data_IF_597522419095
#
_entry.id   IF_597522419095
#
_cell.length_a   1.000
_cell.length_b   1.000
_cell.length_c   1.000
_cell.angle_alpha   90.00
_cell.angle_beta   90.00
_cell.angle_gamma   90.00
#
_symmetry.space_group_name_H-M   'P 1'
#
loop_
_entity.id
_entity.type
_entity.pdbx_description
1 polymer ?
#
# COMPACT_ATOMS: atom_id res chain seq x y z
N UNK A 1 3.16 -85.25 63.75
CA UNK A 1 3.60 -83.49 63.52
C UNK A 1 4.03 -83.61 62.12
N UNK A 2 3.40 -84.31 61.21
CA UNK A 2 3.80 -84.35 59.57
C UNK A 2 3.31 -83.29 59.18
N UNK A 3 2.05 -82.76 59.74
CA UNK A 3 0.72 -82.02 58.98
C UNK A 3 0.84 -80.51 59.18
N UNK A 4 1.90 -79.95 59.95
CA UNK A 4 1.81 -78.65 59.66
C UNK A 4 2.90 -77.93 59.45
N UNK A 5 3.90 -78.60 58.55
CA UNK A 5 4.83 -78.39 57.70
C UNK A 5 4.34 -78.16 56.41
N UNK A 6 3.21 -78.79 55.96
CA UNK A 6 2.84 -78.81 54.87
C UNK A 6 1.45 -77.63 54.83
N UNK A 7 1.00 -77.47 55.84
CA UNK A 7 0.21 -76.01 56.00
C UNK A 7 1.10 -74.84 55.66
N UNK A 8 1.97 -74.47 56.27
CA UNK A 8 3.07 -73.10 56.08
C UNK A 8 3.38 -73.50 54.97
N UNK A 9 3.93 -74.10 53.93
CA UNK A 9 4.42 -74.04 52.63
C UNK A 9 2.73 -73.82 51.87
N UNK A 10 1.67 -74.03 51.96
CA UNK A 10 0.26 -73.59 51.36
C UNK A 10 -0.13 -72.18 51.32
N UNK A 11 0.27 -71.94 53.34
CA UNK A 11 0.23 -70.47 53.24
C UNK A 11 1.23 -69.32 52.29
N UNK A 12 2.45 -69.78 52.10
CA UNK A 12 3.30 -68.86 51.52
C UNK A 12 3.03 -68.99 50.23
N UNK A 13 3.03 -70.04 49.27
CA UNK A 13 2.40 -70.19 48.43
C UNK A 13 1.07 -68.98 47.78
N UNK A 14 0.08 -69.49 48.65
CA UNK A 14 -1.46 -68.23 48.47
C UNK A 14 -1.20 -67.26 48.37
N UNK A 15 -0.10 -66.90 49.80
CA UNK A 15 0.29 -65.46 49.89
C UNK A 15 0.92 -64.98 48.52
N UNK A 16 2.16 -65.22 47.95
CA UNK A 16 2.73 -65.37 46.83
C UNK A 16 2.13 -64.80 45.71
N UNK A 17 0.89 -66.00 45.03
CA UNK A 17 -0.16 -66.10 44.64
C UNK A 17 -1.09 -64.76 44.70
N UNK A 18 -1.30 -64.26 45.50
CA UNK A 18 -1.87 -63.24 45.99
C UNK A 18 -1.50 -61.82 45.98
N UNK A 19 -0.11 -61.65 46.47
CA UNK A 19 0.37 -60.28 45.95
C UNK A 19 0.90 -60.41 44.40
N UNK A 20 1.34 -61.66 43.39
CA UNK A 20 1.45 -61.53 42.45
C UNK A 20 0.26 -61.07 41.43
N UNK A 21 -0.74 -61.63 41.63
CA UNK A 21 -2.15 -60.88 41.47
C UNK A 21 -2.08 -59.61 41.77
N UNK A 22 -2.32 -59.04 42.75
CA UNK A 22 -2.29 -57.30 43.28
C UNK A 22 -1.32 -56.54 42.31
N UNK A 23 0.07 -57.17 42.11
CA UNK A 23 0.81 -56.47 40.98
C UNK A 23 0.53 -56.47 39.74
N UNK A 24 0.01 -57.65 39.31
CA UNK A 24 -0.45 -57.79 38.08
C UNK A 24 -1.57 -56.78 37.98
N UNK A 25 -2.46 -56.67 38.77
CA UNK A 25 -3.85 -55.62 38.48
C UNK A 25 -3.16 -54.19 38.99
N UNK A 26 -2.21 -53.82 39.63
CA UNK A 26 -1.34 -53.04 39.62
C UNK A 26 -0.80 -52.34 38.34
N UNK A 27 -0.50 -52.70 37.77
CA UNK A 27 0.52 -52.98 36.51
C UNK A 27 -0.30 -52.40 35.76
N UNK A 28 -1.59 -52.99 35.41
CA UNK A 28 -2.18 -52.79 34.51
C UNK A 28 -3.53 -51.30 34.23
N UNK A 29 -3.96 -50.93 35.99
CA UNK A 29 -4.76 -50.29 36.14
C UNK A 29 -3.46 -48.80 36.21
N UNK A 30 -2.00 -48.95 36.20
CA UNK A 30 -1.40 -47.71 36.39
C UNK A 30 -1.25 -48.03 34.89
N UNK A 31 -1.08 -48.47 33.78
CA UNK A 31 -0.92 -48.52 32.22
C UNK A 31 -2.22 -47.85 31.99
N UNK A 32 -3.10 -48.37 32.15
CA UNK A 32 -4.48 -47.74 31.88
C UNK A 32 -4.89 -46.20 32.14
N UNK A 33 -4.46 -45.66 33.02
CA UNK A 33 -4.93 -44.25 33.45
C UNK A 33 -3.21 -43.48 32.78
N UNK A 34 -2.28 -43.97 32.58
CA UNK A 34 -1.30 -43.11 31.83
C UNK A 34 -1.78 -43.32 30.16
N UNK A 35 -2.89 -44.52 29.99
CA UNK A 35 -3.08 -44.40 28.60
C UNK A 35 -3.91 -43.57 28.44
N UNK A 36 -4.69 -43.27 29.53
CA UNK A 36 -6.13 -42.31 29.25
C UNK A 36 -6.26 -41.21 29.66
N UNK A 37 -5.08 -40.84 30.26
CA UNK A 37 -4.29 -39.19 30.56
C UNK A 37 -3.79 -39.05 29.06
N UNK A 38 -2.07 -40.07 28.80
CA UNK A 38 -2.07 -39.62 26.87
C UNK A 38 -3.08 -39.47 25.95
N UNK A 39 -4.53 -40.23 25.70
CA UNK A 39 -4.96 -40.24 24.86
C UNK A 39 -5.55 -38.41 25.06
N UNK A 40 -5.87 -38.76 26.73
CA UNK A 40 -6.84 -36.81 26.59
C UNK A 40 -6.22 -36.06 26.49
N UNK A 41 -4.49 -35.83 26.46
CA UNK A 41 -3.87 -34.90 26.20
C UNK A 41 -3.61 -34.64 25.11
N UNK A 42 -3.43 -35.64 24.12
CA UNK A 42 -3.27 -35.63 22.49
C UNK A 42 -4.58 -34.83 22.01
N UNK A 43 -5.84 -35.67 22.44
CA UNK A 43 -6.95 -34.97 21.88
C UNK A 43 -7.18 -33.37 22.44
N UNK A 44 -6.84 -33.17 23.67
CA UNK A 44 -6.38 -31.12 23.41
C UNK A 44 -5.76 -30.78 22.81
N UNK A 45 -4.40 -31.39 22.47
CA UNK A 45 -3.86 -30.98 21.73
C UNK A 45 -3.90 -30.87 19.93
N UNK A 46 -4.46 -31.81 19.72
CA UNK A 46 -5.47 -32.03 18.26
C UNK A 46 -6.49 -31.18 18.43
N UNK A 47 -7.62 -30.88 19.59
CA UNK A 47 -8.17 -30.18 18.99
C UNK A 47 -7.63 -28.23 19.01
N UNK A 48 -6.62 -28.11 20.03
CA UNK A 48 -5.82 -26.66 19.78
C UNK A 48 -5.40 -26.41 18.21
N UNK A 49 -5.05 -27.75 17.53
CA UNK A 49 -4.10 -26.98 16.10
C UNK A 49 -5.48 -27.22 15.31
N UNK A 50 -6.55 -27.98 15.28
CA UNK A 50 -7.80 -27.69 15.03
C UNK A 50 -8.46 -26.05 14.85
N UNK A 51 -8.84 -25.90 16.10
CA UNK A 51 -8.85 -24.49 16.50
C UNK A 51 -8.00 -23.49 15.78
N UNK A 52 -6.50 -23.53 15.43
CA UNK A 52 -5.84 -22.85 15.03
C UNK A 52 -5.77 -22.80 13.13
N UNK A 53 -6.08 -23.95 13.11
CA UNK A 53 -6.43 -23.92 11.36
C UNK A 53 -7.22 -23.65 11.04
N UNK A 54 -8.77 -23.61 12.08
CA UNK A 54 -9.91 -22.76 11.44
C UNK A 54 -9.79 -21.41 11.47
N UNK A 55 -9.72 -20.85 12.90
CA UNK A 55 -8.96 -19.36 12.64
C UNK A 55 -8.02 -18.91 11.65
N UNK A 56 -7.12 -19.51 11.10
CA UNK A 56 -6.57 -19.32 9.64
C UNK A 56 -7.13 -19.50 8.51
N UNK A 57 -8.30 -20.48 8.55
CA UNK A 57 -8.77 -20.52 7.45
C UNK A 57 -10.24 -19.42 7.19
N UNK A 58 -10.43 -19.10 8.24
CA UNK A 58 -11.63 -17.88 8.81
C UNK A 58 -11.16 -16.76 7.92
N UNK A 59 -9.34 -16.58 8.85
CA UNK A 59 -8.82 -15.08 8.61
C UNK A 59 -9.33 -15.04 6.92
N UNK A 60 -8.09 -16.37 6.04
CA UNK A 60 -8.45 -16.47 4.62
C UNK A 60 -9.53 -16.42 3.64
N UNK A 61 -10.36 -16.60 4.30
CA UNK A 61 -11.92 -16.58 3.68
C UNK A 61 -12.31 -14.99 3.44
N UNK A 62 -12.26 -13.97 5.03
CA UNK A 62 -12.60 -13.13 5.07
C UNK A 62 -11.85 -11.78 3.95
N UNK A 63 -10.27 -12.48 4.07
CA UNK A 63 -9.76 -11.55 3.23
C UNK A 63 -9.91 -11.61 1.80
N UNK A 64 -10.33 -12.77 1.17
CA UNK A 64 -10.45 -13.48 0.01
C UNK A 64 -11.71 -12.60 -0.11
N UNK A 65 -13.10 -12.95 0.46
CA UNK A 65 -14.01 -12.05 0.55
C UNK A 65 -13.61 -10.77 0.93
N UNK A 66 -13.34 -9.69 1.46
CA UNK A 66 -13.11 -8.27 1.40
C UNK A 66 -12.55 -8.09 -0.30
N UNK A 67 -11.43 -8.62 -0.72
CA UNK A 67 -10.72 -8.42 -1.96
C UNK A 67 -11.74 -9.06 -3.16
N UNK A 68 -12.50 -9.84 -3.30
CA UNK A 68 -13.64 -10.27 -4.27
C UNK A 68 -14.42 -8.84 -3.89
N UNK A 69 -14.91 -8.41 -2.79
CA UNK A 69 -16.23 -7.40 -2.74
C UNK A 69 -15.24 -6.20 -3.38
N UNK A 70 -14.35 -5.74 -3.67
CA UNK A 70 -13.55 -4.45 -4.12
C UNK A 70 -13.29 -5.03 -5.41
N UNK A 71 -12.80 -5.98 -5.95
CA UNK A 71 -12.83 -6.52 -7.22
C UNK A 71 -14.22 -6.52 -7.90
N UNK A 72 -15.22 -6.71 -7.63
CA UNK A 72 -16.61 -7.02 -7.63
C UNK A 72 -17.20 -5.51 -7.65
N UNK A 73 -16.64 -4.62 -7.42
CA UNK A 73 -16.96 -3.05 -6.47
C UNK A 73 -16.70 -2.67 -8.24
N UNK A 74 -15.31 -2.59 -8.34
CA UNK A 74 -14.05 -1.60 -8.99
C UNK A 74 -15.15 -2.51 -10.38
N UNK A 75 -15.44 -4.00 -10.77
CA UNK A 75 -15.78 -4.43 -12.08
C UNK A 75 -17.35 -3.93 -12.41
N UNK A 76 -18.45 -3.65 -10.92
CA UNK A 76 -19.48 -3.19 -11.96
C UNK A 76 -19.74 -1.40 -12.01
N UNK A 77 -18.80 -0.82 -11.63
CA UNK A 77 -18.31 0.60 -11.96
C UNK A 77 -17.42 0.63 -13.49
N UNK A 78 -16.97 -0.67 -13.63
CA UNK A 78 -16.33 -0.78 -15.08
C UNK A 78 -17.28 -0.88 -16.16
N UNK A 79 -17.97 -1.64 -15.23
CA UNK A 79 -19.01 -2.28 -16.67
C UNK A 79 -20.00 -1.02 -16.51
N UNK A 80 -20.65 -0.18 -15.45
CA UNK A 80 -21.22 0.87 -15.82
C UNK A 80 -21.00 2.11 -16.62
N UNK A 81 -19.70 2.19 -16.34
CA UNK A 81 -18.56 3.03 -17.39
C UNK A 81 -17.95 2.78 -18.66
N UNK A 82 -18.16 1.28 -19.03
CA UNK A 82 -18.41 0.61 -20.50
C UNK A 82 -19.70 0.87 -20.98
N UNK A 83 -20.90 0.54 -20.23
CA UNK A 83 -22.31 0.67 -21.20
C UNK A 83 -22.54 2.70 -21.31
N UNK A 84 -22.39 3.63 -20.01
CA UNK A 84 -22.41 4.71 -20.54
C UNK A 84 -21.63 5.46 -21.40
N UNK A 85 -19.98 4.79 -22.02
CA UNK A 85 -19.46 5.38 -22.60
C UNK A 85 -20.19 4.36 -24.30
N UNK A 86 -20.73 3.08 -23.94
CA UNK A 86 -21.46 2.66 -25.51
C UNK A 86 -22.42 3.42 -25.57
N UNK A 87 -23.74 4.14 -24.60
CA UNK A 87 -24.31 4.88 -25.31
C UNK A 87 -24.23 6.33 -25.53
N UNK A 88 -22.87 7.15 -24.95
CA UNK A 88 -22.95 8.44 -25.51
C UNK A 88 -22.06 8.15 -26.68
N UNK A 89 -21.48 7.10 -27.03
CA UNK A 89 -20.75 6.92 -28.81
C UNK A 89 -21.75 6.36 -29.62
N UNK A 90 -22.87 5.70 -29.16
CA UNK A 90 -24.02 5.54 -29.88
C UNK A 90 -24.88 6.89 -30.34
N UNK A 91 -25.02 7.46 -28.99
CA UNK A 91 -25.52 8.87 -29.52
C UNK A 91 -25.10 9.68 -30.04
N UNK A 92 -23.74 9.67 -30.08
CA UNK A 92 -22.66 10.48 -30.67
C UNK A 92 -22.70 9.85 -31.87
N UNK A 93 -22.71 8.75 -32.47
CA UNK A 93 -22.88 8.05 -33.99
C UNK A 93 -24.36 9.09 -34.69
N UNK A 94 -25.36 8.92 -33.53
CA UNK A 94 -26.32 9.39 -34.40
C UNK A 94 -26.43 10.82 -34.38
N UNK A 95 -25.47 11.70 -33.39
CA UNK A 95 -26.11 13.14 -33.29
C UNK A 95 -24.57 13.47 -34.86
N UNK A 96 -23.35 12.82 -34.97
CA UNK A 96 -22.21 13.10 -35.62
C UNK A 96 -23.00 13.01 -37.09
N UNK A 97 -24.07 12.23 -37.35
CA UNK A 97 -25.01 11.51 -38.90
C UNK A 97 -25.33 13.32 -38.53
N UNK A 98 -25.69 13.78 -37.79
CA UNK A 98 -26.59 15.31 -37.86
C UNK A 98 -26.62 16.39 -37.75
N UNK A 99 -25.07 16.88 -37.40
CA UNK A 99 -24.41 17.82 -37.06
C UNK A 99 -22.99 18.18 -37.82
N UNK A 100 -22.59 18.58 -38.78
CA UNK A 100 -21.53 18.69 -39.18
C UNK A 100 -20.37 19.44 -38.79
N UNK A 101 -19.04 18.79 -38.96
CA UNK A 101 -17.77 19.54 -38.80
C UNK A 101 -17.50 20.90 -37.88
N UNK A 102 -17.98 20.82 -36.60
CA UNK A 102 -17.66 22.08 -35.46
C UNK A 102 -17.21 21.15 -34.42
N UNK A 103 -17.36 19.74 -33.85
CA UNK A 103 -16.59 18.74 -33.26
C UNK A 103 -15.35 18.32 -32.95
N UNK A 104 -14.86 18.72 -34.11
CA UNK A 104 -13.23 17.62 -34.10
C UNK A 104 -12.37 18.25 -32.80
N UNK A 105 -12.16 19.51 -32.32
CA UNK A 105 -11.41 19.49 -31.26
C UNK A 105 -11.31 19.34 -30.38
N UNK A 106 -12.58 19.07 -29.70
CA UNK A 106 -13.00 18.66 -28.21
C UNK A 106 -12.42 17.02 -28.18
N UNK A 107 -13.55 16.17 -29.67
CA UNK A 107 -12.78 14.88 -29.54
C UNK A 107 -11.28 14.24 -29.24
N UNK A 108 -10.33 15.50 -29.99
CA UNK A 108 -8.77 14.67 -29.83
C UNK A 108 -8.63 15.04 -28.98
N UNK A 109 -9.21 15.86 -27.96
CA UNK A 109 -8.62 15.64 -25.93
C UNK A 109 -8.86 14.63 -25.16
N UNK A 110 -10.29 14.27 -25.79
CA UNK A 110 -10.78 12.73 -25.16
C UNK A 110 -10.02 11.26 -25.48
N UNK A 111 -9.47 11.59 -26.65
CA UNK A 111 -9.05 10.11 -27.04
C UNK A 111 -7.02 10.31 -27.06
N UNK A 112 -6.92 11.32 -26.69
CA UNK A 112 -5.31 11.50 -25.76
C UNK A 112 -5.54 11.25 -24.71
N UNK A 113 -6.86 10.91 -24.11
CA UNK A 113 -6.47 10.04 -22.79
C UNK A 113 -7.43 9.13 -22.45
N UNK A 114 -7.74 8.22 -23.84
CA UNK A 114 -8.80 7.08 -23.82
C UNK A 114 -7.42 6.22 -24.62
N UNK A 115 -5.83 5.96 -24.07
CA UNK A 115 -5.23 5.13 -23.85
C UNK A 115 -4.96 5.58 -22.40
N UNK A 116 -5.25 4.02 -21.98
CA UNK A 116 -5.24 4.16 -20.11
C UNK A 116 -3.76 4.23 -19.87
N UNK A 117 -3.59 5.48 -19.73
CA UNK A 117 -2.15 6.31 -19.11
C UNK A 117 -2.54 5.45 -17.95
N UNK A 118 -1.03 4.56 -17.54
CA UNK A 118 -0.53 3.96 -16.53
C UNK A 118 -0.92 5.33 -15.12
N UNK A 119 -1.49 4.95 -14.30
CA UNK A 119 -1.55 6.45 -13.36
C UNK A 119 0.22 6.66 -12.84
N UNK A 120 0.69 8.00 -12.51
CA UNK A 120 1.76 8.15 -12.22
C UNK A 120 2.09 7.02 -10.55
N UNK A 121 0.39 6.51 -9.94
CA UNK A 121 0.53 5.70 -8.53
C UNK A 121 0.99 4.40 -9.53
N UNK A 122 0.83 4.12 -9.86
CA UNK A 122 0.84 2.68 -10.86
C UNK A 122 2.21 2.35 -11.30
N UNK A 123 2.60 3.37 -12.23
CA UNK A 123 4.33 3.30 -12.53
C UNK A 123 5.07 3.55 -11.47
N UNK A 124 5.12 4.18 -10.33
CA UNK A 124 5.29 4.35 -9.06
C UNK A 124 5.68 2.56 -8.15
N UNK A 125 4.22 2.23 -8.33
CA UNK A 125 3.77 0.70 -7.90
C UNK A 125 4.99 -0.37 -8.62
N UNK A 126 5.04 -0.17 -9.77
CA UNK A 126 5.64 -1.01 -10.53
C UNK A 126 6.70 -0.57 -10.72
N UNK A 127 7.16 -0.02 -10.92
CA UNK A 127 8.94 0.64 -10.46
C UNK A 127 9.35 -0.03 -8.74
N UNK A 128 8.72 0.34 -7.87
CA UNK A 128 9.01 -0.60 -6.79
C UNK A 128 9.18 -1.91 -6.59
N UNK A 129 7.90 -2.32 -7.08
CA UNK A 129 7.92 -4.15 -7.22
C UNK A 129 9.13 -4.65 -7.92
N UNK A 130 9.27 -3.86 -9.23
CA UNK A 130 10.53 -4.07 -9.48
C UNK A 130 11.98 -4.20 -8.84
N UNK A 131 11.88 -3.27 -8.04
CA UNK A 131 13.11 -2.76 -7.31
C UNK A 131 13.17 -3.96 -6.27
N UNK A 132 12.17 -3.96 -5.61
CA UNK A 132 12.23 -4.74 -4.38
C UNK A 132 12.45 -6.09 -4.76
N UNK A 133 13.47 -6.81 -4.53
CA UNK A 133 13.56 -8.29 -4.44
C UNK A 133 13.41 -8.87 -3.31
N UNK A 134 12.17 -9.97 -3.38
CA UNK A 134 11.85 -10.79 -2.44
C UNK A 134 12.90 -11.54 -2.17
N UNK A 135 13.42 -11.46 -0.55
CA UNK A 135 14.35 -12.63 -0.17
C UNK A 135 13.62 -14.28 0.55
N UNK A 136 14.69 -15.08 0.20
CA UNK A 136 13.84 -16.04 0.83
C UNK A 136 14.91 -16.88 1.95
N UNK A 137 14.53 -16.68 3.32
CA UNK A 137 14.91 -16.68 4.45
C UNK A 137 15.09 -18.26 4.68
N UNK A 138 14.43 -18.89 3.94
CA UNK A 138 13.99 -20.19 4.96
C UNK A 138 15.06 -21.40 4.96
N UNK A 139 15.68 -21.35 3.92
CA UNK A 139 16.74 -22.13 3.23
C UNK A 139 18.29 -22.03 3.77
N UNK A 140 18.33 -20.37 4.27
CA UNK A 140 19.79 -19.94 4.47
C UNK A 140 20.74 -20.74 5.98
N UNK A 141 21.93 -20.53 5.45
CA UNK A 141 23.51 -20.84 6.00
C UNK A 141 23.33 -19.53 6.70
N UNK A 142 23.77 -19.62 7.93
CA UNK A 142 24.68 -18.76 9.13
C UNK A 142 25.64 -17.18 8.05
N UNK A 143 26.75 -17.72 7.31
CA UNK A 143 27.86 -17.46 6.73
C UNK A 143 26.72 -16.52 5.67
N UNK A 144 25.50 -17.16 5.26
CA UNK A 144 24.74 -16.02 3.54
C UNK A 144 24.02 -15.38 4.42
N UNK A 145 23.66 -15.93 5.45
CA UNK A 145 22.81 -14.63 6.38
C UNK A 145 23.72 -13.42 6.44
N UNK A 146 24.89 -13.53 6.82
CA UNK A 146 25.61 -12.72 7.37
C UNK A 146 25.79 -11.80 6.02
N UNK A 147 26.46 -12.54 5.11
CA UNK A 147 26.41 -11.46 3.84
C UNK A 147 25.10 -10.82 3.32
N UNK A 148 24.11 -11.43 3.17
CA UNK A 148 23.10 -10.92 2.88
C UNK A 148 22.39 -9.82 3.98
N UNK A 149 23.15 -9.68 4.95
CA UNK A 149 22.42 -8.51 5.75
C UNK A 149 23.37 -7.26 5.31
N UNK A 150 24.50 -7.45 5.03
CA UNK A 150 25.58 -6.64 4.53
C UNK A 150 25.30 -6.11 3.63
N UNK A 151 24.84 -6.92 2.31
CA UNK A 151 24.16 -6.71 1.33
C UNK A 151 23.23 -5.54 1.01
N UNK A 152 21.89 -5.83 2.07
CA UNK A 152 21.08 -5.18 2.27
C UNK A 152 21.70 -3.99 2.63
N UNK A 153 22.47 -3.33 3.75
CA UNK A 153 22.88 -2.52 4.37
C UNK A 153 23.20 -1.65 3.78
N UNK A 154 24.05 -2.24 2.91
CA UNK A 154 24.94 -1.42 1.77
C UNK A 154 23.68 -0.91 0.63
N UNK A 155 23.06 -1.46 0.58
CA UNK A 155 21.63 -1.02 -0.38
C UNK A 155 20.68 -0.13 -0.17
N UNK A 156 20.66 -0.10 1.21
CA UNK A 156 19.70 1.39 2.30
C UNK A 156 20.90 2.36 2.23
N UNK A 157 21.70 1.87 2.79
CA UNK A 157 23.15 3.48 2.70
C UNK A 157 22.79 4.39 1.17
N UNK A 158 22.85 3.37 0.02
CA UNK A 158 23.11 4.22 -1.13
C UNK A 158 21.58 4.51 -1.51
N UNK A 159 20.68 4.08 -1.03
CA UNK A 159 19.72 4.79 -1.22
C UNK A 159 19.12 5.82 -0.53
N UNK A 160 19.87 5.76 0.67
CA UNK A 160 19.61 6.78 1.88
C UNK A 160 20.06 8.44 1.13
N UNK A 161 21.78 7.92 0.51
CA UNK A 161 22.63 9.11 -0.09
C UNK A 161 21.85 9.48 -1.18
N UNK A 162 21.20 8.71 -2.36
CA UNK A 162 20.07 9.21 -3.21
C UNK A 162 18.92 9.95 -3.03
N UNK A 163 18.62 9.66 -1.71
CA UNK A 163 17.31 10.41 -0.83
C UNK A 163 17.93 12.11 -0.93
N UNK A 164 19.13 11.91 -0.13
CA UNK A 164 19.50 12.95 0.56
C UNK A 164 20.07 14.02 -0.64
N UNK A 165 20.66 13.91 -1.91
CA UNK A 165 21.52 14.42 -3.19
C UNK A 165 20.01 15.10 -3.89
N UNK A 166 18.91 13.99 -3.72
CA UNK A 166 17.62 14.36 -4.83
C UNK A 166 16.82 15.70 -3.77
N UNK A 167 16.91 15.27 -2.12
CA UNK A 167 16.34 16.51 -1.44
C UNK A 167 17.00 18.24 -1.49
N UNK A 168 18.81 17.98 -1.70
CA UNK A 168 18.99 19.21 -2.02
C UNK A 168 18.79 19.45 -3.21
N UNK A 169 19.04 18.77 -4.22
CA UNK A 169 18.50 19.10 -5.51
C UNK A 169 17.81 20.04 -5.50
N UNK A 170 16.31 19.33 -4.92
CA UNK A 170 14.86 19.71 -4.61
C UNK A 170 15.17 21.14 -3.89
N UNK A 171 15.87 21.32 -3.12
CA UNK A 171 16.22 22.52 -2.00
C UNK A 171 16.60 24.08 -2.81
N UNK A 172 17.40 23.60 -3.58
CA UNK A 172 17.87 24.14 -4.55
C UNK A 172 16.72 25.00 -5.96
N UNK A 173 16.52 24.10 -6.66
CA UNK A 173 15.06 23.97 -7.45
C UNK A 173 14.06 24.92 -6.80
N UNK A 174 13.88 24.69 -5.60
CA UNK A 174 12.87 25.56 -4.77
C UNK A 174 13.31 27.18 -5.06
N UNK A 175 14.49 27.29 -4.30
CA UNK A 175 15.43 28.55 -4.10
C UNK A 175 15.15 29.40 -5.53
N UNK A 176 15.99 28.96 -6.78
CA UNK A 176 15.74 29.14 -7.85
C UNK A 176 14.44 29.39 -8.80
N UNK A 177 13.52 29.13 -8.47
CA UNK A 177 11.87 29.30 -9.11
C UNK A 177 11.41 29.99 -8.00
N UNK A 178 11.72 30.39 -6.41
CA UNK A 178 11.09 30.96 -5.90
C UNK A 178 11.62 32.47 -6.33
N UNK A 179 12.98 32.58 -6.10
CA UNK A 179 13.86 33.63 -6.53
C UNK A 179 13.36 34.31 -7.98
N UNK A 180 13.39 33.66 -9.12
CA UNK A 180 13.13 33.79 -10.63
C UNK A 180 11.46 34.46 -10.83
N UNK A 181 10.55 33.74 -9.67
CA UNK A 181 9.21 34.09 -9.64
C UNK A 181 8.98 35.54 -9.02
N UNK A 182 9.88 35.63 -7.82
CA UNK A 182 9.13 36.89 -7.11
C UNK A 182 10.54 38.23 -8.32
N UNK A 183 11.34 38.01 -8.69
CA UNK A 183 11.86 39.00 -9.54
C UNK A 183 11.63 38.91 -10.83
N UNK A 184 11.00 38.13 -11.57
CA UNK A 184 10.06 38.96 -12.37
C UNK A 184 8.72 39.15 -11.90
N UNK A 185 8.00 39.18 -10.93
CA UNK A 185 6.50 39.75 -10.68
C UNK A 185 7.26 41.47 -9.98
N UNK A 186 8.54 41.18 -9.54
CA UNK A 186 9.02 42.89 -8.53
C UNK A 186 9.20 43.65 -9.77
N UNK A 187 10.34 43.01 -11.17
CA UNK A 187 10.52 43.51 -12.84
C UNK A 187 9.06 43.88 -13.17
N UNK A 188 7.69 43.56 -13.55
CA UNK A 188 6.65 43.25 -14.04
C UNK A 188 5.89 44.37 -12.83
N UNK A 189 6.03 44.85 -11.60
CA UNK A 189 5.47 45.94 -11.01
C UNK A 189 6.34 47.48 -11.38
N UNK A 190 7.46 47.02 -10.95
CA UNK A 190 8.07 48.50 -11.07
C UNK A 190 8.03 49.10 -12.75
N UNK A 191 8.01 47.82 -13.58
CA UNK A 191 7.81 48.51 -15.06
C UNK A 191 6.06 49.09 -15.43
N UNK A 192 5.19 48.41 -14.62
CA UNK A 192 3.61 49.01 -15.14
C UNK A 192 4.00 50.53 -13.63
N UNK A 193 4.25 49.97 -12.67
CA UNK A 193 4.45 51.67 -11.93
C UNK A 193 4.90 52.78 -12.79
N UNK A 194 5.91 52.59 -13.55
CA UNK A 194 7.00 53.36 -14.21
C UNK A 194 5.90 54.04 -15.86
N UNK A 195 5.43 53.77 -16.45
CA UNK A 195 4.37 53.41 -17.46
C UNK A 195 3.02 54.44 -16.83
N UNK A 196 3.22 53.63 -15.64
CA UNK A 196 1.48 55.10 -14.86
C UNK A 196 2.02 56.10 -14.30
N UNK A 197 2.97 56.56 -14.59
CA UNK A 197 3.85 57.48 -13.73
C UNK A 197 3.75 58.58 -15.37
N UNK A 198 4.81 58.41 -16.14
CA UNK A 198 4.53 58.48 -17.22
C UNK A 198 3.75 59.00 -18.24
N UNK A 199 2.74 58.06 -18.10
CA UNK A 199 1.25 58.99 -18.29
C UNK A 199 0.49 59.72 -17.73
N UNK A 200 0.71 59.71 -16.81
CA UNK A 200 0.22 61.07 -15.82
C UNK A 200 1.76 62.51 -16.20
N UNK A 201 2.55 62.23 -16.16
CA UNK A 201 3.34 63.28 -16.37
C UNK A 201 3.05 63.60 -17.85
N UNK A 202 2.49 62.98 -19.09
CA UNK A 202 2.24 63.31 -19.71
C UNK A 202 0.92 63.82 -20.20
N UNK A 203 0.09 63.48 -19.46
CA UNK A 203 -1.41 64.03 -19.09
C UNK A 203 -1.30 65.58 -18.44
N UNK A 204 -0.27 65.70 -17.87
CA UNK A 204 -0.07 67.05 -16.82
C UNK A 204 0.82 67.94 -17.79
N UNK A 205 1.76 67.39 -18.76
CA UNK A 205 2.52 68.55 -19.84
C UNK A 205 1.23 68.88 -20.69
N UNK A 206 0.18 67.68 -21.13
CA UNK A 206 -0.12 68.53 -22.16
C UNK A 206 -1.35 69.44 -21.57
N UNK A 207 -2.00 69.01 -20.41
CA UNK A 207 -2.79 70.46 -19.78
C UNK A 207 -2.27 71.67 -19.16
N UNK A 208 -0.55 71.72 -19.22
CA UNK A 208 0.06 73.16 -19.22
C UNK A 208 0.50 73.83 -20.15
N UNK A 209 0.74 73.17 -21.53
CA UNK A 209 0.92 73.07 -23.00
C UNK A 209 -0.43 74.26 -23.37
N UNK A 210 -1.42 73.41 -23.13
CA UNK A 210 -2.97 74.13 -23.60
C UNK A 210 -2.85 75.49 -23.00
N UNK A 211 -2.41 75.49 -21.27
CA UNK A 211 -3.03 76.44 -20.74
C UNK A 211 -2.29 77.81 -21.07
N UNK A 212 -0.29 77.33 -21.63
CA UNK A 212 0.19 78.28 -22.35
C UNK A 212 -0.26 78.67 -23.76
N UNK A 213 -0.49 78.04 -24.54
CA UNK A 213 -1.30 78.35 -25.44
C UNK A 213 -2.75 79.02 -25.69
N UNK A 214 -2.99 78.68 -24.47
CA UNK A 214 -4.85 79.59 -24.45
C UNK A 214 -4.41 81.03 -23.79
N UNK A 215 -3.44 81.05 -22.98
CA UNK A 215 -3.08 82.31 -22.21
C UNK A 215 -2.33 83.34 -23.22
N UNK A 216 -1.51 82.77 -24.50
CA UNK A 216 -1.19 83.72 -25.75
C UNK A 216 -2.13 83.70 -26.75
N UNK A 217 -3.61 83.58 -26.81
CA UNK A 217 -4.70 83.71 -27.63
C UNK A 217 -5.56 84.66 -27.21
N UNK A 218 -5.41 85.54 -25.93
CA UNK A 218 -6.45 86.03 -25.78
C UNK A 218 -5.42 87.77 -26.18
N UNK A 219 -6.44 88.29 -26.93
CA UNK A 219 -5.63 89.43 -26.93
C UNK A 219 -6.43 91.13 -26.24
N UNK A 220 -5.14 91.50 -25.87
CA UNK A 220 -5.42 93.33 -25.49
C UNK A 220 -7.03 93.52 -25.70
#
# INVERSE_FOLDING_TARGET
LEGKGQDIQKKRQNKDLMELQSLIDAHFECRKKEEEEMIALKERIEKRRAERNEQQRIRAEQDKERQARREAERLRKEELDAQRKADDEAKKKNALSSMGSGFSSHLQRIDQKRGKKQTEREKKKKVLAERCKPLDIDNFSDDKLRETAKEMWQVLFDLEAIKYDSCEKLKRQRYEVCTSTTDRLYCLQTAALSITANSRLMSVRSILIGHVYMRALIPL
#
